data_IF_605758959345
#
_entry.id   IF_605758959345
#
_cell.length_a   1.000
_cell.length_b   1.000
_cell.length_c   1.000
_cell.angle_alpha   90.00
_cell.angle_beta   90.00
_cell.angle_gamma   90.00
#
_symmetry.space_group_name_H-M   'P 1'
#
loop_
_entity.id
_entity.type
_entity.pdbx_description
1 polymer ?
#
# COMPACT_ATOMS: atom_id res chain seq x y z
N UNK A 1 -18.76 3.02 12.90
CA UNK A 1 -17.46 3.74 12.71
C UNK A 1 -16.53 3.40 11.66
N UNK A 2 -16.60 3.99 11.15
CA UNK A 2 -15.60 4.10 9.50
C UNK A 2 -14.27 4.63 9.72
N UNK A 3 -13.44 3.71 10.26
CA UNK A 3 -11.57 4.41 10.90
C UNK A 3 -10.65 3.95 9.07
N UNK A 4 -9.97 5.08 9.06
CA UNK A 4 -8.91 5.32 7.75
C UNK A 4 -7.52 5.63 8.51
N UNK A 5 -6.87 5.26 7.67
CA UNK A 5 -5.85 5.69 7.68
C UNK A 5 -4.42 5.49 6.67
N UNK A 6 -4.16 6.60 6.43
CA UNK A 6 -2.72 7.49 5.15
C UNK A 6 -1.44 7.06 5.71
N UNK A 7 -0.93 6.53 4.48
CA UNK A 7 0.64 6.55 4.39
C UNK A 7 1.26 6.69 3.30
N UNK A 8 1.96 7.75 3.03
CA UNK A 8 2.96 8.22 2.16
C UNK A 8 4.44 7.77 2.23
N UNK A 9 5.06 7.19 1.60
CA UNK A 9 6.26 6.50 0.82
C UNK A 9 7.18 7.24 0.03
N UNK A 10 8.06 8.20 -0.21
CA UNK A 10 8.58 8.78 -0.49
C UNK A 10 10.51 8.04 -0.75
N UNK A 11 10.96 8.49 -2.39
CA UNK A 11 11.96 7.92 -2.44
C UNK A 11 12.55 8.71 -3.43
N UNK A 12 13.83 9.05 -3.17
CA UNK A 12 14.79 9.99 -4.89
C UNK A 12 14.68 9.12 -5.89
N UNK A 13 14.93 7.90 -5.67
CA UNK A 13 14.91 6.66 -6.74
C UNK A 13 13.08 6.48 -7.23
N UNK A 14 12.95 7.21 -8.63
CA UNK A 14 11.60 7.50 -9.24
C UNK A 14 11.18 6.02 -9.43
N UNK A 15 12.37 5.25 -10.33
CA UNK A 15 12.11 3.83 -10.85
C UNK A 15 11.66 2.55 -10.05
N UNK A 16 12.32 2.74 -8.49
CA UNK A 16 11.77 2.47 -7.39
C UNK A 16 10.67 2.17 -6.83
N UNK A 17 9.95 3.76 -6.81
CA UNK A 17 8.79 4.11 -6.61
C UNK A 17 7.99 3.28 -7.56
N UNK A 18 7.93 3.28 -8.83
CA UNK A 18 6.96 2.88 -9.80
C UNK A 18 6.67 1.38 -10.08
N UNK A 19 8.07 0.65 -9.14
CA UNK A 19 8.00 -0.07 -9.71
C UNK A 19 7.40 -1.13 -8.94
N UNK A 20 7.47 -0.75 -7.54
CA UNK A 20 6.51 -0.74 -5.70
C UNK A 20 5.76 -0.95 -6.18
N UNK A 21 4.90 0.42 -6.73
CA UNK A 21 3.43 0.92 -7.28
C UNK A 21 2.56 0.04 -8.23
N UNK A 22 3.64 -0.33 -9.40
CA UNK A 22 2.93 -1.32 -10.15
C UNK A 22 3.04 -2.99 -9.84
N UNK A 23 3.93 -3.03 -8.73
CA UNK A 23 3.48 -4.58 -8.09
C UNK A 23 2.66 -4.57 -7.52
N UNK A 24 1.67 -3.27 -6.73
CA UNK A 24 0.80 -3.50 -5.73
C UNK A 24 -0.70 -2.87 -6.24
N UNK A 25 -0.12 -2.97 -7.36
CA UNK A 25 -1.79 -2.51 -7.73
C UNK A 25 -2.81 -3.42 -8.25
N UNK A 26 -2.20 -5.08 -8.80
CA UNK A 26 -3.46 -5.70 -8.64
C UNK A 26 -3.68 -6.47 -6.96
N UNK A 27 -2.93 -5.89 -6.07
CA UNK A 27 -3.02 -6.55 -4.90
C UNK A 27 -4.68 -5.13 -4.60
N UNK A 28 -4.64 -4.04 -4.92
CA UNK A 28 -5.56 -3.00 -4.28
C UNK A 28 -6.75 -3.62 -5.79
N UNK A 29 -6.37 -3.94 -6.14
CA UNK A 29 -7.92 -4.29 -6.88
C UNK A 29 -8.77 -5.33 -6.37
N UNK A 30 -8.05 -6.42 -5.61
CA UNK A 30 -8.63 -7.37 -5.18
C UNK A 30 -8.96 -6.80 -3.79
N UNK A 31 -10.31 -7.48 -3.25
CA UNK A 31 -10.50 -6.89 -2.20
C UNK A 31 -10.60 -8.11 -0.65
N UNK A 32 -9.32 -7.57 0.40
CA UNK A 32 -8.82 -8.84 1.04
C UNK A 32 -9.83 -8.67 2.14
N UNK A 33 -11.32 -7.52 2.10
CA UNK A 33 -12.20 -7.85 2.68
C UNK A 33 -13.04 -6.81 2.85
N UNK A 34 -14.48 -7.50 2.84
CA UNK A 34 -15.49 -6.50 2.03
C UNK A 34 -15.70 -5.17 2.91
N UNK A 35 -15.35 -5.47 4.02
CA UNK A 35 -15.01 -4.25 4.93
C UNK A 35 -13.92 -2.97 4.52
N UNK A 36 -13.29 -3.37 3.86
CA UNK A 36 -12.10 -2.49 3.71
C UNK A 36 -11.98 -1.96 2.59
N UNK A 37 -11.49 -0.57 2.01
CA UNK A 37 -11.14 -0.12 0.94
C UNK A 37 -10.08 0.66 0.62
N UNK A 38 -8.93 0.01 -0.34
CA UNK A 38 -7.51 0.14 -0.18
C UNK A 38 -7.40 1.22 -1.58
N UNK A 39 -6.89 2.52 -1.45
CA UNK A 39 -6.59 2.86 -2.65
C UNK A 39 -4.75 3.03 -2.75
N UNK A 40 -4.64 3.25 -3.65
CA UNK A 40 -3.41 3.40 -4.12
C UNK A 40 -2.61 4.28 -4.99
N UNK A 41 -1.73 5.16 -5.03
CA UNK A 41 -1.93 6.48 -5.68
C UNK A 41 -0.17 6.76 -6.08
N UNK A 42 0.30 6.81 -7.23
CA UNK A 42 1.32 7.45 -7.05
C UNK A 42 1.82 8.93 -7.51
N UNK A 43 2.15 9.61 -6.91
CA UNK A 43 2.20 11.13 -7.00
C UNK A 43 3.52 11.45 -7.31
N UNK A 44 4.24 11.69 -8.21
CA UNK A 44 5.95 12.08 -8.63
C UNK A 44 6.54 11.27 -8.15
N UNK A 45 7.56 11.32 -6.52
CA UNK A 45 8.53 10.54 -6.58
C UNK A 45 7.66 9.50 -4.35
N UNK A 46 6.34 9.90 -4.29
CA UNK A 46 5.48 9.61 -3.47
C UNK A 46 4.48 8.87 -3.87
N UNK A 47 4.60 7.72 -3.10
CA UNK A 47 3.64 5.78 -3.09
C UNK A 47 2.43 6.92 -1.93
N UNK A 48 0.97 6.38 -1.99
CA UNK A 48 -0.09 7.10 -1.21
C UNK A 48 -0.85 5.99 -1.34
N UNK A 49 -0.36 5.23 -0.05
CA UNK A 49 -1.48 4.26 0.57
C UNK A 49 -2.82 4.79 1.41
N UNK A 50 -3.76 4.94 0.96
CA UNK A 50 -4.80 5.21 1.73
C UNK A 50 -6.16 4.02 2.25
N UNK A 51 -6.02 3.68 3.08
CA UNK A 51 -7.17 2.65 3.83
C UNK A 51 -8.43 2.77 4.53
N UNK A 52 -9.67 2.38 4.11
CA UNK A 52 -11.01 3.22 5.10
C UNK A 52 -11.37 1.47 5.05
N UNK A 53 -12.38 1.25 6.42
CA UNK A 53 -12.40 0.44 6.99
C UNK A 53 -13.69 0.60 7.71
N UNK A 54 -15.10 -0.03 7.75
CA UNK A 54 -15.90 -0.09 9.04
C UNK A 54 -15.64 -0.07 10.26
N UNK A 55 -14.48 -0.70 10.42
CA UNK A 55 -13.76 -0.42 12.30
C UNK A 55 -12.51 -1.06 12.64
N UNK A 56 -12.11 -0.09 13.93
CA UNK A 56 -10.70 -0.06 13.93
C UNK A 56 -9.99 -1.59 13.80
N UNK A 57 -10.75 -2.42 13.85
CA UNK A 57 -10.04 -3.89 13.77
C UNK A 57 -9.92 -4.95 12.73
N UNK A 58 -10.48 -4.00 11.43
CA UNK A 58 -10.58 -4.56 10.34
C UNK A 58 -9.53 -3.59 9.55
N UNK A 59 -9.37 -1.95 9.82
CA UNK A 59 -8.64 -1.48 10.20
C UNK A 59 -7.02 -1.73 9.76
N UNK A 60 -6.66 -2.44 11.50
CA UNK A 60 -5.48 -2.76 11.81
C UNK A 60 -4.83 -3.93 10.93
N UNK A 61 -5.94 -5.11 10.61
CA UNK A 61 -5.87 -6.16 10.01
C UNK A 61 -5.12 -5.80 8.48
N UNK A 62 -5.94 -5.24 7.67
CA UNK A 62 -5.82 -4.40 6.30
C UNK A 62 -4.19 -3.84 6.51
N UNK A 63 -4.01 -2.83 7.29
CA UNK A 63 -2.99 -2.40 7.67
C UNK A 63 -1.69 -3.11 7.69
N UNK A 64 -2.03 -4.26 8.91
CA UNK A 64 -0.92 -5.25 8.47
C UNK A 64 -0.41 -5.90 7.57
N UNK A 65 -1.73 -6.47 6.78
CA UNK A 65 -1.03 -7.01 5.68
C UNK A 65 -0.49 -5.88 4.74
N UNK A 66 -1.07 -4.56 4.41
CA UNK A 66 -0.69 -3.66 3.50
C UNK A 66 1.11 -3.42 3.53
N UNK A 67 0.97 -2.95 5.50
CA UNK A 67 2.42 -2.58 5.60
C UNK A 67 3.89 -3.75 5.04
N UNK A 68 3.12 -5.28 5.00
CA UNK A 68 4.00 -6.04 4.88
C UNK A 68 4.12 -6.26 3.35
N UNK A 69 3.08 -6.10 2.49
CA UNK A 69 3.23 -6.25 1.23
C UNK A 69 4.37 -4.85 0.49
N UNK A 70 4.21 -4.15 1.20
CA UNK A 70 5.38 -2.83 1.00
C UNK A 70 6.28 -3.23 0.97
N UNK A 71 6.75 -3.79 2.59
CA UNK A 71 7.84 -3.80 2.58
C UNK A 71 8.82 -5.05 1.95
N UNK A 72 8.04 -6.33 1.40
CA UNK A 72 8.08 -7.20 0.84
C UNK A 72 8.84 -6.91 -0.67
N UNK A 73 7.95 -5.73 -1.21
CA UNK A 73 8.19 -5.20 -2.52
C UNK A 73 9.43 -4.38 -2.70
N UNK A 74 9.70 -3.31 -1.75
CA UNK A 74 10.82 -3.23 -1.11
C UNK A 74 12.17 -3.83 -1.20
N UNK A 75 11.74 -4.97 -0.18
CA UNK A 75 12.67 -5.97 -0.10
C UNK A 75 13.19 -6.38 -1.52
N UNK A 76 12.42 -7.29 -2.83
CA UNK A 76 12.76 -7.55 -3.27
C UNK A 76 13.15 -6.57 -4.83
N UNK A 77 12.55 -5.58 -4.55
CA UNK A 77 13.10 -4.68 -5.45
C UNK A 77 14.68 -4.16 -5.57
N UNK A 78 15.21 -3.65 -4.02
CA UNK A 78 16.13 -3.70 -4.01
C UNK A 78 16.91 -5.18 -4.03
N UNK A 79 16.72 -6.32 -3.41
CA UNK A 79 17.79 -7.56 -3.45
C UNK A 79 17.79 -7.52 -5.34
N UNK A 80 16.86 -7.30 -6.53
CA UNK A 80 17.10 -7.34 -7.62
C UNK A 80 18.46 -6.27 -8.29
N UNK A 81 18.18 -5.15 -7.68
CA UNK A 81 18.75 -3.75 -8.65
C UNK A 81 20.88 -4.15 -8.03
#
# INVERSE_FOLDING_TARGET
MKAEAEFFFESDDLNLISEIYQSLLPEAGDPISDRSVITLKLDENRLVLNIQSDDVISLRSALNTWLRLIQTAFDVSVSSS
#
